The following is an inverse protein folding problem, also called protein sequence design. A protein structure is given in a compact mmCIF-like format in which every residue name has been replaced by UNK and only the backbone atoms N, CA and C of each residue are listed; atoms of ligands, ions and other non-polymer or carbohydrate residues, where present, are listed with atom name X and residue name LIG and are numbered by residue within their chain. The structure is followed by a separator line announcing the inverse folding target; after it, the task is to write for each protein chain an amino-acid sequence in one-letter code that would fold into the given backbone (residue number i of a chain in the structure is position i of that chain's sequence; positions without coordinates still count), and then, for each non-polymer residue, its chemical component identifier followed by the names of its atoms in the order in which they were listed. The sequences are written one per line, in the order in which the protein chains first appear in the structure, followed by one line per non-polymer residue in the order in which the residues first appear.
data_IF_151466807012
#
_entry.id   IF_151466807012
#
_cell.length_a   1.000
_cell.length_b   1.000
_cell.length_c   1.000
_cell.angle_alpha   90.00
_cell.angle_beta   90.00
_cell.angle_gamma   90.00
#
_symmetry.space_group_name_H-M   'P 1'
#
loop_
_entity.id
_entity.type
_entity.pdbx_description
1 polymer ?
#
# COMPACT_ATOMS: atom_id res chain seq x y z
N UNK A 1 -14.50 -4.47 44.97
CA UNK A 1 -13.49 -3.57 43.82
C UNK A 1 -12.96 -4.22 42.82
N UNK A 2 -13.51 -5.84 42.22
CA UNK A 2 -12.54 -5.77 40.59
C UNK A 2 -13.49 -5.21 39.30
N UNK A 3 -14.51 -5.03 39.31
CA UNK A 3 -15.38 -4.49 38.63
C UNK A 3 -14.88 -3.27 37.82
N UNK A 4 -14.43 -2.48 38.45
CA UNK A 4 -14.12 -0.73 37.88
C UNK A 4 -12.76 -1.46 37.36
N UNK A 5 -11.82 -2.09 37.51
CA UNK A 5 -10.46 -2.24 36.92
C UNK A 5 -10.69 -2.61 35.08
N UNK A 6 -11.58 -3.36 35.04
CA UNK A 6 -11.98 -3.82 33.44
C UNK A 6 -12.72 -2.98 32.47
N UNK A 7 -13.30 -2.39 32.98
CA UNK A 7 -14.06 -1.53 32.51
C UNK A 7 -12.89 -0.23 31.70
N UNK A 8 -11.92 0.39 32.79
CA UNK A 8 -10.72 1.45 32.72
C UNK A 8 -9.87 1.23 31.92
N UNK A 9 -9.59 -0.35 31.45
CA UNK A 9 -8.60 -0.92 30.61
C UNK A 9 -8.87 -0.80 29.22
N UNK A 10 -10.25 -1.16 29.14
CA UNK A 10 -10.53 -1.17 27.83
C UNK A 10 -10.41 -0.09 26.71
N UNK A 11 -10.92 0.63 27.71
CA UNK A 11 -11.70 2.61 27.50
C UNK A 11 -10.70 3.01 26.87
N UNK A 12 -9.26 2.63 27.27
CA UNK A 12 -8.03 3.30 26.77
C UNK A 12 -7.25 2.63 25.58
N UNK A 13 -7.69 1.20 25.41
CA UNK A 13 -7.05 0.50 24.18
C UNK A 13 -8.32 1.10 23.18
N UNK A 14 -9.44 1.33 23.28
CA UNK A 14 -10.35 1.99 22.24
C UNK A 14 -9.67 3.24 21.54
N UNK A 15 -9.94 3.94 22.82
CA UNK A 15 -9.29 5.50 23.01
C UNK A 15 -8.03 5.58 21.74
N UNK A 16 -6.89 4.46 21.89
CA UNK A 16 -6.17 5.04 21.29
C UNK A 16 -5.85 4.32 19.76
N UNK A 17 -6.45 3.31 19.37
CA UNK A 17 -6.60 2.54 18.21
C UNK A 17 -7.64 3.41 17.18
N UNK A 18 -8.95 4.24 18.38
CA UNK A 18 -9.34 5.43 16.92
C UNK A 18 -8.55 6.35 17.20
N UNK A 19 -7.76 6.82 17.63
CA UNK A 19 -6.60 7.73 17.24
C UNK A 19 -5.55 7.44 16.32
N UNK A 20 -5.39 6.21 15.93
CA UNK A 20 -4.94 5.44 14.55
C UNK A 20 -5.39 5.72 13.76
N UNK A 21 -7.10 5.00 13.52
CA UNK A 21 -7.50 5.01 12.53
C UNK A 21 -7.59 6.50 11.99
N UNK A 22 -8.06 7.60 13.18
CA UNK A 22 -7.84 8.76 12.92
C UNK A 22 -7.01 9.58 12.09
N UNK A 23 -5.45 8.88 12.50
CA UNK A 23 -4.42 10.19 11.65
C UNK A 23 -4.09 9.41 10.60
N UNK A 24 -4.01 7.62 10.08
CA UNK A 24 -3.99 7.50 8.91
C UNK A 24 -5.37 7.74 8.15
N UNK A 25 -6.34 7.82 8.54
CA UNK A 25 -7.64 8.15 7.49
C UNK A 25 -7.33 9.67 7.25
N UNK A 26 -6.76 11.16 8.09
CA UNK A 26 -6.33 12.03 7.86
C UNK A 26 -4.61 12.06 6.78
N UNK A 27 -3.88 11.31 7.27
CA UNK A 27 -3.05 11.26 6.26
C UNK A 27 -3.11 10.54 4.74
N UNK A 28 -4.00 9.87 4.60
CA UNK A 28 -4.76 9.19 3.40
C UNK A 28 -5.66 10.29 2.84
N UNK A 29 -6.29 11.56 3.50
CA UNK A 29 -7.04 12.13 3.09
C UNK A 29 -6.42 13.33 2.56
N UNK A 30 -4.95 13.73 3.28
CA UNK A 30 -3.92 14.45 2.44
C UNK A 30 -3.74 14.02 1.17
N UNK A 31 -3.37 12.35 1.54
CA UNK A 31 -2.49 11.83 0.04
C UNK A 31 -3.41 12.00 -1.15
N UNK A 32 -4.93 11.59 -0.90
CA UNK A 32 -6.23 11.51 -2.08
C UNK A 32 -6.34 13.33 -2.29
N UNK A 33 -5.89 13.94 -1.15
CA UNK A 33 -6.19 15.53 -1.55
C UNK A 33 -5.70 16.18 -2.88
N UNK A 34 -4.16 15.52 -2.31
CA UNK A 34 -2.47 15.81 -3.17
C UNK A 34 -3.01 15.18 -4.63
N UNK A 35 -3.05 13.75 -4.58
CA UNK A 35 -3.06 13.04 -5.64
C UNK A 35 -4.26 13.56 -6.72
N UNK A 36 -5.54 14.15 -6.16
CA UNK A 36 -6.52 14.34 -6.90
C UNK A 36 -6.52 15.67 -7.58
N UNK A 37 -5.60 16.61 -6.86
CA UNK A 37 -4.82 17.98 -7.44
C UNK A 37 -4.01 18.06 -8.18
N UNK A 38 -2.90 16.63 -8.35
CA UNK A 38 -1.88 16.55 -9.24
C UNK A 38 -2.89 16.03 -10.65
N UNK A 39 -3.67 14.93 -10.36
CA UNK A 39 -4.68 14.65 -11.42
C UNK A 39 -5.43 15.13 -12.10
N UNK A 40 -5.80 16.13 -11.71
CA UNK A 40 -6.67 17.30 -12.28
C UNK A 40 -5.59 18.66 -12.66
N UNK A 41 -3.95 18.62 -12.62
CA UNK A 41 -3.47 19.24 -12.94
C UNK A 41 -2.71 18.44 -14.20
N UNK A 42 -2.89 17.24 -14.87
CA UNK A 42 -2.52 16.45 -15.39
C UNK A 42 -3.45 16.27 -16.56
N UNK A 43 -4.92 16.27 -16.56
CA UNK A 43 -6.00 16.47 -17.13
C UNK A 43 -6.08 17.36 -17.70
N UNK A 44 -5.45 18.62 -17.35
CA UNK A 44 -5.44 20.04 -18.33
C UNK A 44 -4.25 20.07 -19.34
N UNK A 45 -3.27 19.69 -18.94
CA UNK A 45 -1.79 19.56 -19.46
C UNK A 45 -1.95 18.72 -20.91
N UNK A 46 -3.02 18.06 -20.64
CA UNK A 46 -3.02 16.78 -21.90
C UNK A 46 -4.36 17.69 -22.69
N UNK A 47 -4.89 18.05 -22.11
CA UNK A 47 -6.46 18.59 -22.81
C UNK A 47 -5.43 19.78 -23.68
N UNK A 48 -4.77 20.61 -23.26
CA UNK A 48 -3.85 21.35 -23.57
C UNK A 48 -2.71 21.12 -24.90
N UNK A 49 -2.67 19.94 -24.95
CA UNK A 49 -1.66 19.04 -26.11
C UNK A 49 -2.73 18.52 -27.12
N UNK A 50 -3.86 18.46 -26.92
CA UNK A 50 -5.21 17.60 -27.78
C UNK A 50 -5.60 19.29 -28.69
N UNK A 51 -5.55 20.78 -27.89
CA UNK A 51 -6.19 21.70 -27.94
C UNK A 51 -5.02 22.50 -28.49
N UNK A 52 -4.48 22.32 -29.78
CA UNK A 52 -3.86 23.65 -30.03
C UNK A 52 -4.32 25.16 -30.26
N UNK A 53 -4.46 25.92 -29.25
CA UNK A 53 -4.23 27.62 -29.09
C UNK A 53 -3.67 27.69 -27.65
N UNK A 54 -2.43 28.20 -27.75
CA UNK A 54 -2.15 29.38 -26.79
C UNK A 54 -0.37 29.41 -26.89
N UNK A 55 0.29 29.26 -27.80
CA UNK A 55 1.71 29.77 -27.31
C UNK A 55 1.92 30.83 -26.74
N UNK A 56 2.03 31.48 -25.87
CA UNK A 56 2.35 32.36 -24.98
C UNK A 56 3.31 31.77 -24.32
N UNK A 57 4.76 31.39 -24.55
CA UNK A 57 5.48 30.69 -23.31
C UNK A 57 5.41 31.94 -22.06
N UNK A 58 5.18 31.07 -20.45
CA UNK A 58 5.64 31.84 -19.57
C UNK A 58 7.39 32.73 -18.96
N UNK A 59 7.51 33.65 -19.20
CA UNK A 59 8.36 34.23 -19.27
C UNK A 59 9.15 34.36 -18.24
N UNK A 60 10.31 33.95 -17.40
CA UNK A 60 10.76 35.02 -16.08
C UNK A 60 11.03 36.23 -16.36
N UNK A 61 11.15 37.20 -15.15
CA UNK A 61 11.08 38.47 -14.96
C UNK A 61 12.35 39.12 -16.06
N UNK A 62 13.12 38.06 -16.00
CA UNK A 62 14.91 37.89 -16.51
C UNK A 62 14.73 37.81 -17.88
N UNK A 63 13.73 37.22 -18.50
CA UNK A 63 13.75 36.45 -20.15
C UNK A 63 14.30 35.75 -20.06
N UNK A 64 14.26 34.38 -19.16
CA UNK A 64 14.66 33.32 -19.37
C UNK A 64 13.14 32.60 -19.62
N UNK A 65 13.38 31.09 -20.35
CA UNK A 65 12.24 30.40 -20.71
C UNK A 65 12.64 29.28 -18.98
N UNK A 66 11.34 29.31 -18.04
CA UNK A 66 10.87 28.65 -17.45
C UNK A 66 10.75 27.28 -17.43
N UNK A 67 11.74 26.73 -17.33
CA UNK A 67 12.17 25.09 -18.00
C UNK A 67 11.41 25.06 -19.09
N UNK A 68 12.33 24.68 -20.54
CA UNK A 68 12.63 24.35 -21.48
C UNK A 68 10.85 23.66 -21.94
N UNK A 69 9.97 23.89 -22.93
CA UNK A 69 8.78 22.74 -22.95
C UNK A 69 9.51 21.20 -23.55
N UNK A 70 10.68 21.24 -24.00
CA UNK A 70 11.45 20.42 -24.69
C UNK A 70 11.91 19.68 -23.35
N UNK A 71 12.36 19.99 -22.40
CA UNK A 71 12.49 19.54 -20.81
C UNK A 71 11.73 19.07 -20.37
N UNK A 72 10.57 19.66 -20.13
CA UNK A 72 9.23 18.95 -20.26
C UNK A 72 8.77 17.41 -20.83
N UNK A 73 9.28 17.30 -22.19
CA UNK A 73 8.88 16.23 -22.82
C UNK A 73 9.93 15.12 -22.66
N UNK A 74 11.45 16.08 -22.06
CA UNK A 74 12.23 14.74 -22.14
C UNK A 74 12.05 14.15 -20.33
N UNK A 75 11.44 14.79 -19.21
CA UNK A 75 10.87 14.70 -18.32
C UNK A 75 9.95 13.51 -18.14
N UNK A 76 8.78 13.73 -19.05
CA UNK A 76 7.53 12.70 -19.24
C UNK A 76 8.09 11.50 -19.68
N UNK A 77 9.29 11.74 -20.66
CA UNK A 77 9.84 9.94 -21.55
C UNK A 77 10.22 9.35 -20.43
N UNK A 78 11.21 10.35 -19.78
CA UNK A 78 11.94 9.68 -18.94
C UNK A 78 11.27 8.53 -17.34
N UNK A 79 10.60 9.08 -17.12
CA UNK A 79 9.45 8.31 -16.01
C UNK A 79 9.18 7.12 -17.08
N UNK A 80 8.57 6.71 -18.42
CA UNK A 80 8.07 5.88 -18.70
C UNK A 80 8.78 4.90 -19.39
N UNK A 81 10.24 5.06 -19.20
CA UNK A 81 11.16 3.81 -19.77
C UNK A 81 11.49 3.63 -18.08
N UNK A 82 11.75 4.35 -17.11
CA UNK A 82 12.10 3.94 -16.05
C UNK A 82 10.44 2.93 -15.27
N UNK A 83 9.83 3.41 -15.41
CA UNK A 83 8.26 2.74 -15.32
C UNK A 83 8.70 0.91 -15.99
N UNK A 84 8.89 1.01 -17.04
CA UNK A 84 9.19 -0.45 -17.81
C UNK A 84 10.54 -1.31 -17.16
N UNK A 85 11.21 -0.44 -16.10
CA UNK A 85 12.43 -1.04 -15.37
C UNK A 85 12.02 -1.42 -14.26
N UNK A 86 11.16 -0.90 -13.95
CA UNK A 86 10.74 -1.03 -12.10
C UNK A 86 9.87 -2.52 -11.98
N UNK A 87 9.32 -2.52 -13.41
CA UNK A 87 8.72 -4.31 -13.36
C UNK A 87 9.26 -5.31 -13.62
N UNK A 88 10.88 -5.28 -14.08
CA UNK A 88 11.47 -6.59 -14.12
C UNK A 88 12.14 -7.37 -13.32
N UNK A 89 11.50 -8.43 -13.30
CA UNK A 89 11.50 -10.09 -12.84
C UNK A 89 13.28 -10.22 -12.26
N UNK A 90 13.19 -9.25 -10.26
CA UNK A 90 13.88 -9.68 -9.73
C UNK A 90 15.29 -11.17 -9.88
N UNK A 91 16.16 -11.10 -9.76
CA UNK A 91 17.23 -11.71 -10.19
C UNK A 91 17.48 -13.40 -9.15
N UNK A 92 16.36 -12.93 -8.26
CA UNK A 92 16.14 -13.87 -6.95
C UNK A 92 14.42 -14.06 -7.24
N UNK A 93 13.78 -14.32 -7.99
CA UNK A 93 11.91 -14.14 -7.97
C UNK A 93 11.42 -15.27 -6.73
N UNK A 94 12.21 -15.98 -6.25
CA UNK A 94 11.71 -16.92 -5.65
C UNK A 94 11.49 -16.27 -3.98
N UNK A 95 12.90 -15.70 -3.85
CA UNK A 95 12.87 -14.80 -2.18
C UNK A 95 12.04 -13.91 -2.27
N UNK A 96 12.14 -12.83 -3.75
CA UNK A 96 10.82 -12.20 -3.71
C UNK A 96 9.47 -12.56 -2.99
N UNK A 97 9.12 -13.04 -3.84
CA UNK A 97 7.76 -13.75 -3.80
C UNK A 97 7.12 -14.41 -1.94
N UNK A 98 8.54 -14.92 -1.79
CA UNK A 98 8.09 -15.13 0.13
C UNK A 98 7.87 -13.85 1.11
N UNK A 99 9.23 -12.70 0.49
CA UNK A 99 9.24 -12.04 1.21
C UNK A 99 7.77 -10.88 1.39
N UNK A 100 7.06 -11.55 -0.19
CA UNK A 100 5.75 -10.44 -0.41
C UNK A 100 4.71 -10.76 0.53
N UNK A 101 4.72 -12.14 0.45
CA UNK A 101 3.97 -13.52 1.06
C UNK A 101 3.83 -13.12 2.50
N UNK A 102 5.18 -13.36 2.84
CA UNK A 102 5.04 -12.82 4.69
C UNK A 102 4.76 -11.63 4.67
N UNK A 103 5.33 -10.70 4.25
CA UNK A 103 4.70 -9.13 4.64
C UNK A 103 3.10 -9.43 4.62
N UNK A 104 2.64 -9.87 3.52
CA UNK A 104 0.63 -10.08 3.49
C UNK A 104 0.39 -10.57 4.78
N UNK A 105 1.46 -11.56 5.19
CA UNK A 105 1.06 -12.85 6.44
C UNK A 105 0.66 -11.70 7.73
N UNK A 106 1.93 -11.04 7.52
CA UNK A 106 2.15 -9.95 8.99
C UNK A 106 1.00 -8.99 8.49
N UNK A 107 0.95 -8.59 7.81
CA UNK A 107 -0.62 -7.42 7.48
C UNK A 107 -1.95 -7.57 8.29
N UNK A 108 -2.15 -8.94 7.31
CA UNK A 108 -3.62 -9.66 7.61
C UNK A 108 -3.49 -10.18 9.55
N UNK A 109 -2.20 -10.71 9.79
CA UNK A 109 -1.95 -10.96 11.27
C UNK A 109 -2.63 -9.99 12.51
N UNK A 110 -1.51 -8.74 12.31
CA UNK A 110 -1.93 -7.86 13.10
C UNK A 110 -3.03 -6.76 12.54
N UNK A 111 -3.97 -6.88 12.19
CA UNK A 111 -5.35 -6.57 11.96
C UNK A 111 -5.74 -7.72 12.48
N UNK A 112 -5.75 -8.79 12.54
CA UNK A 112 -6.53 -9.74 12.84
C UNK A 112 -6.16 -9.94 14.40
N UNK A 113 -4.77 -9.46 14.98
CA UNK A 113 -4.85 -9.47 16.37
C UNK A 113 -4.90 -8.12 16.59
N UNK A 114 -5.12 -7.31 16.31
CA UNK A 114 -5.87 -5.84 16.67
C UNK A 114 -7.42 -6.17 16.79
N UNK A 115 -8.03 -6.48 15.79
CA UNK A 115 -9.52 -7.21 15.62
C UNK A 115 -10.21 -8.21 16.85
N UNK A 116 -9.06 -8.67 17.67
CA UNK A 116 -9.23 -9.95 18.31
C UNK A 116 -9.13 -8.90 19.71
N UNK A 117 -7.95 -8.08 19.81
CA UNK A 117 -7.99 -7.25 21.21
C UNK A 117 -9.17 -6.10 21.59
N UNK A 118 -9.71 -5.81 20.45
CA UNK A 118 -11.28 -5.29 20.54
C UNK A 118 -12.23 -5.80 20.62
N UNK A 119 -12.49 -6.97 20.14
CA UNK A 119 -13.93 -7.59 20.20
C UNK A 119 -13.64 -8.85 21.15
N UNK A 120 -12.56 -9.39 21.67
CA UNK A 120 -12.54 -10.05 23.20
C UNK A 120 -13.15 -9.58 24.35
N UNK A 121 -12.68 -8.01 24.57
CA UNK A 121 -13.48 -7.40 25.76
C UNK A 121 -14.96 -7.25 25.37
N UNK A 122 -15.71 -6.88 24.04
CA UNK A 122 -16.74 -6.72 23.62
C UNK A 122 -17.57 -8.55 23.97
N UNK A 123 -16.82 -9.43 24.09
CA UNK A 123 -17.79 -10.70 23.96
C UNK A 123 -18.34 -11.00 25.81
N UNK A 124 -17.17 -10.51 26.37
CA UNK A 124 -17.10 -10.29 28.13
C UNK A 124 -17.02 -11.77 28.64
N UNK A 125 -17.06 -12.30 27.81
CA UNK A 125 -16.74 -14.25 28.12
C UNK A 125 -15.33 -14.50 27.39
N UNK A 126 -14.59 -14.10 27.45
CA UNK A 126 -13.31 -14.76 27.20
C UNK A 126 -12.82 -15.02 28.93
N UNK A 127 -13.28 -16.59 29.28
CA UNK A 127 -13.22 -16.47 30.66
C UNK A 127 -12.06 -17.59 30.37
N UNK A 128 -11.00 -17.43 31.36
CA UNK A 128 -9.43 -17.63 31.94
C UNK A 128 -9.83 -19.00 31.96
N UNK A 129 -10.20 -19.52 30.97
CA UNK A 129 -10.09 -21.64 30.76
C UNK A 129 -8.76 -21.73 30.12
N UNK A 130 -7.69 -22.11 30.94
CA UNK A 130 -5.95 -22.16 30.54
C UNK A 130 -6.12 -22.76 29.36
N UNK A 131 -5.92 -22.34 28.22
CA UNK A 131 -5.73 -22.39 26.99
C UNK A 131 -6.94 -21.85 25.76
N UNK A 132 -7.63 -21.42 25.94
CA UNK A 132 -8.39 -20.62 24.71
C UNK A 132 -7.55 -19.35 24.35
N UNK A 133 -6.86 -18.84 24.76
CA UNK A 133 -5.98 -17.53 24.07
C UNK A 133 -4.98 -18.21 23.18
N UNK A 134 -4.17 -19.48 23.18
CA UNK A 134 -3.06 -20.16 22.55
C UNK A 134 -4.13 -20.55 21.50
N UNK A 135 -5.00 -21.51 21.71
CA UNK A 135 -6.30 -22.06 20.42
C UNK A 135 -6.35 -20.35 19.21
N UNK A 136 -7.13 -19.66 20.07
CA UNK A 136 -6.78 -18.09 19.45
C UNK A 136 -6.62 -18.12 18.49
N UNK A 137 -5.00 -17.68 19.11
CA UNK A 137 -3.48 -17.30 17.95
C UNK A 137 -3.59 -18.66 16.90
N UNK A 138 -3.34 -19.47 17.39
CA UNK A 138 -3.13 -20.66 16.69
C UNK A 138 -4.34 -20.29 15.41
N UNK A 139 -5.57 -20.51 15.29
CA UNK A 139 -6.37 -19.89 14.44
C UNK A 139 -6.36 -18.90 13.61
N UNK A 140 -6.00 -17.59 14.22
CA UNK A 140 -5.64 -16.22 13.28
C UNK A 140 -4.38 -17.14 12.60
N UNK A 141 -3.70 -17.68 13.35
CA UNK A 141 -2.16 -17.77 12.23
C UNK A 141 -2.53 -18.84 11.11
N UNK A 142 -3.18 -19.47 11.52
CA UNK A 142 -3.58 -20.97 10.36
C UNK A 142 -4.51 -19.62 9.21
N UNK A 143 -5.18 -19.15 9.68
CA UNK A 143 -5.85 -18.36 8.66
C UNK A 143 -4.57 -17.68 7.60
N UNK A 144 -4.11 -17.01 8.40
CA UNK A 144 -3.32 -15.98 7.86
C UNK A 144 -2.22 -16.73 6.58
N UNK A 145 -2.17 -17.51 7.11
CA UNK A 145 -1.12 -18.17 6.30
C UNK A 145 -1.18 -18.74 4.91
N UNK A 146 -3.00 -18.85 4.82
CA UNK A 146 -3.34 -19.29 3.31
C UNK A 146 -3.69 -17.98 2.72
N UNK A 147 -3.29 -16.70 3.51
CA UNK A 147 -3.19 -15.62 2.79
C UNK A 147 -1.34 -14.95 1.99
N UNK A 148 -1.26 -15.38 2.62
CA UNK A 148 0.46 -15.88 2.56
C UNK A 148 0.83 -16.51 1.21
N UNK A 149 0.44 -17.82 1.36
CA UNK A 149 0.48 -18.77 -0.31
C UNK A 149 -0.04 -18.12 -1.15
N UNK A 150 -1.09 -17.58 -1.13
CA UNK A 150 -1.79 -16.86 -2.11
C UNK A 150 -0.84 -15.78 -2.78
N UNK A 151 -0.87 -14.81 -1.73
CA UNK A 151 -0.23 -13.68 -1.95
C UNK A 151 1.33 -14.07 -2.88
N UNK A 152 2.27 -14.82 -2.31
CA UNK A 152 3.69 -15.77 -2.65
C UNK A 152 3.09 -15.88 -4.43
N UNK A 153 2.22 -17.47 -4.76
CA UNK A 153 1.72 -17.39 -5.85
C UNK A 153 0.97 -16.69 -6.40
N UNK A 154 0.38 -16.04 -6.64
CA UNK A 154 0.05 -14.87 -7.56
C UNK A 154 1.48 -13.92 -7.96
N UNK A 155 2.36 -13.59 -6.91
CA UNK A 155 2.95 -13.00 -7.52
C UNK A 155 4.33 -13.49 -8.27
N UNK A 156 5.02 -15.06 -7.57
CA UNK A 156 5.40 -15.86 -8.38
C UNK A 156 5.08 -16.12 -9.79
N UNK A 157 3.66 -16.20 -9.64
CA UNK A 157 3.20 -17.03 -11.47
C UNK A 157 3.47 -15.49 -12.29
N UNK A 158 3.28 -13.91 -12.10
CA UNK A 158 2.91 -12.84 -12.40
C UNK A 158 4.58 -12.90 -12.83
N UNK A 159 5.42 -12.84 -12.17
CA UNK A 159 7.06 -12.88 -12.46
C UNK A 159 7.56 -13.11 -13.19
N UNK A 160 7.80 -14.77 -13.10
CA UNK A 160 7.81 -16.55 -14.00
C UNK A 160 7.55 -16.48 -15.39
N UNK A 161 6.00 -15.52 -15.26
CA UNK A 161 5.79 -15.39 -17.01
C UNK A 161 6.48 -14.29 -17.62
N UNK A 162 6.72 -13.45 -17.21
CA UNK A 162 7.56 -12.15 -17.74
C UNK A 162 9.33 -13.02 -18.00
N UNK A 163 9.93 -13.59 -17.18
CA UNK A 163 10.95 -14.41 -17.34
C UNK A 163 11.11 -15.58 -18.01
N UNK A 164 10.06 -16.25 -18.31
CA UNK A 164 10.00 -17.16 -19.38
C UNK A 164 9.86 -17.04 -20.18
N UNK A 165 9.24 -15.51 -21.27
CA UNK A 165 9.33 -14.86 -22.34
C UNK A 165 10.60 -14.62 -23.13
N UNK A 166 11.50 -14.45 -22.08
CA UNK A 166 12.81 -13.46 -22.44
C UNK A 166 14.02 -14.77 -22.58
N UNK A 167 13.85 -15.98 -22.00
CA UNK A 167 14.36 -16.79 -22.66
C UNK A 167 14.34 -17.71 -23.78
N UNK A 168 12.48 -17.47 -24.45
CA UNK A 168 12.39 -17.58 -25.69
C UNK A 168 12.53 -17.27 -26.57
N UNK A 169 13.31 -15.45 -26.58
CA UNK A 169 13.63 -14.66 -27.93
C UNK A 169 15.00 -15.18 -27.70
N UNK A 170 15.87 -15.77 -26.95
CA UNK A 170 17.59 -15.38 -27.24
C UNK A 170 18.02 -16.72 -27.71
N UNK A 171 17.22 -17.62 -28.02
CA UNK A 171 16.84 -19.16 -28.58
C UNK A 171 16.67 -19.12 -29.65
#
# INVERSE_FOLDING_TARGET
HAFFKHQIHWFSVLNSFMMVLFLTGLVALILLRTLRRDYARYALVVDEEEGGAAAEGEVDEDGKPLLSTADKHAEESGWKQVHGDVFRAPSHLPLFAALIGTGWQLVVLTLGVILFAVAGPIHGEVHEERGEILHAVVWIYALSSVVSGYASGKYFKLYSATSGAKGSKVS
#
